data_IF_635122406609
#
_entry.id   IF_635122406609
#
_cell.length_a   1.000
_cell.length_b   1.000
_cell.length_c   1.000
_cell.angle_alpha   90.00
_cell.angle_beta   90.00
_cell.angle_gamma   90.00
#
_symmetry.space_group_name_H-M   'P 1'
#
loop_
_entity.id
_entity.type
_entity.pdbx_description
1 polymer ?
#
# COMPACT_ATOMS: atom_id res chain seq x y z
N UNK A 1 -10.49 -4.13 -8.77
CA UNK A 1 -10.94 -2.66 -8.22
C UNK A 1 -10.43 -1.82 -8.63
N UNK A 2 -11.46 -0.70 -8.88
CA UNK A 2 -10.84 0.65 -9.49
C UNK A 2 -10.50 1.68 -8.28
N UNK A 3 -9.19 2.10 -8.10
CA UNK A 3 -8.55 3.16 -6.54
C UNK A 3 -9.69 4.31 -7.05
N UNK A 4 -9.61 4.59 -6.10
CA UNK A 4 -10.00 6.62 -6.20
C UNK A 4 -8.90 7.48 -6.19
N UNK A 5 -8.73 8.22 -7.31
CA UNK A 5 -7.69 9.05 -8.16
C UNK A 5 -6.78 9.44 -6.59
N UNK A 6 -6.93 10.23 -5.62
CA UNK A 6 -5.98 10.15 -4.57
C UNK A 6 -5.25 8.89 -4.49
N UNK A 7 -6.53 7.82 -3.95
CA UNK A 7 -5.31 6.49 -3.41
C UNK A 7 -4.54 5.98 -5.01
N UNK A 8 -5.09 5.97 -6.13
CA UNK A 8 -3.85 6.14 -7.48
C UNK A 8 -2.46 6.48 -6.93
N UNK A 9 -2.83 8.35 -6.67
CA UNK A 9 -1.63 9.25 -6.43
C UNK A 9 -0.86 8.88 -5.25
N UNK A 10 -1.09 8.02 -4.28
CA UNK A 10 -0.26 7.52 -2.59
C UNK A 10 0.66 6.45 -3.56
N UNK A 11 -0.60 5.53 -4.63
CA UNK A 11 0.65 4.54 -5.14
C UNK A 11 1.70 4.76 -5.74
N UNK A 12 1.31 5.52 -6.67
CA UNK A 12 2.52 6.44 -7.64
C UNK A 12 4.01 7.21 -6.88
N UNK A 13 3.00 7.99 -5.91
CA UNK A 13 3.86 7.97 -5.47
C UNK A 13 4.97 7.60 -4.15
N UNK A 14 4.37 6.93 -3.90
CA UNK A 14 5.11 5.54 -3.51
C UNK A 14 6.06 5.19 -4.24
N UNK A 15 5.84 4.17 -5.09
CA UNK A 15 6.75 3.53 -6.59
C UNK A 15 8.04 4.84 -7.55
N UNK A 16 7.47 6.17 -7.05
CA UNK A 16 8.14 6.83 -7.87
C UNK A 16 9.21 7.04 -6.89
N UNK A 17 9.25 7.22 -5.46
CA UNK A 17 10.10 7.23 -4.12
C UNK A 17 10.90 5.98 -4.83
N UNK A 18 10.64 4.55 -4.70
CA UNK A 18 10.75 3.62 -4.47
C UNK A 18 12.18 3.00 -5.38
N UNK A 19 11.94 4.19 -6.66
CA UNK A 19 12.26 4.06 -7.87
C UNK A 19 13.62 5.23 -8.05
N UNK A 20 13.80 6.11 -7.54
CA UNK A 20 14.77 7.36 -7.10
C UNK A 20 15.58 7.36 -6.25
N UNK A 21 14.85 6.84 -4.90
CA UNK A 21 15.35 6.93 -3.90
C UNK A 21 16.31 5.65 -3.47
N UNK A 22 17.05 6.01 -2.47
CA UNK A 22 17.41 4.87 -1.40
C UNK A 22 17.20 4.94 0.03
N UNK A 23 15.89 5.91 0.09
CA UNK A 23 15.54 5.45 1.64
C UNK A 23 13.83 5.07 1.72
N UNK A 24 13.74 4.87 2.58
CA UNK A 24 12.49 4.30 3.12
C UNK A 24 11.16 5.17 2.93
N UNK A 25 9.94 4.96 1.54
CA UNK A 25 8.80 5.81 1.63
C UNK A 25 7.89 5.96 3.01
N UNK A 26 7.23 7.05 3.20
CA UNK A 26 6.28 7.15 4.50
C UNK A 26 5.21 7.79 3.86
N UNK A 27 4.03 6.88 3.93
CA UNK A 27 2.72 7.50 3.35
C UNK A 27 1.76 7.43 4.06
N UNK A 28 1.48 8.78 4.71
CA UNK A 28 0.17 9.27 5.71
C UNK A 28 -1.07 9.31 4.59
N UNK A 29 -2.34 8.46 5.15
CA UNK A 29 -3.82 8.54 4.96
C UNK A 29 -4.35 8.50 6.27
N UNK A 30 -5.71 9.84 6.21
CA UNK A 30 -6.38 9.78 7.22
C UNK A 30 -7.34 8.73 7.25
N UNK A 31 -7.92 8.17 8.74
CA UNK A 31 -9.06 7.76 9.09
C UNK A 31 -9.81 7.03 8.11
N UNK A 32 -10.20 6.45 7.59
CA UNK A 32 -11.43 6.44 6.27
C UNK A 32 -11.00 6.84 4.98
N UNK A 33 -10.06 6.93 4.49
CA UNK A 33 -9.50 7.25 3.05
C UNK A 33 -9.11 5.62 2.19
N UNK A 34 -9.01 4.94 2.77
CA UNK A 34 -8.86 3.63 2.66
C UNK A 34 -7.37 3.18 1.95
N UNK A 35 -7.05 3.02 3.31
CA UNK A 35 -5.42 2.41 3.78
C UNK A 35 -5.29 1.66 3.29
N UNK A 36 -5.86 0.39 3.11
CA UNK A 36 -6.16 -0.82 3.16
C UNK A 36 -5.91 -1.18 1.43
N UNK A 37 -6.55 -0.27 0.92
CA UNK A 37 -6.67 -0.35 -0.60
C UNK A 37 -5.47 -0.20 -1.57
N UNK A 38 -4.80 0.90 -0.79
CA UNK A 38 -3.25 1.22 -1.18
C UNK A 38 -2.31 0.10 -1.15
N UNK A 39 -2.44 -0.51 0.46
CA UNK A 39 -1.49 -1.22 0.71
C UNK A 39 -1.88 -2.57 -0.32
N UNK A 40 -3.19 -2.88 -0.27
CA UNK A 40 -4.01 -4.38 -0.83
C UNK A 40 -3.15 -3.88 -2.72
N UNK A 41 -3.26 -2.82 -3.28
CA UNK A 41 -2.50 -2.45 -4.18
C UNK A 41 -1.45 -2.93 -4.57
N UNK A 42 -0.41 -1.89 -4.09
CA UNK A 42 1.12 -2.34 -3.72
C UNK A 42 1.13 -4.17 -3.21
N UNK A 43 0.41 -4.77 -2.76
CA UNK A 43 0.62 -6.17 -2.75
C UNK A 43 0.53 -6.89 -3.43
N UNK A 44 -0.54 -6.70 -4.40
CA UNK A 44 -1.00 -7.44 -5.38
C UNK A 44 0.28 -6.98 -6.18
N UNK A 45 0.31 -6.19 -6.55
CA UNK A 45 1.76 -5.69 -7.51
C UNK A 45 2.86 -6.33 -7.91
N UNK A 46 3.54 -6.07 -6.12
CA UNK A 46 4.63 -6.54 -5.88
C UNK A 46 4.35 -8.01 -6.23
N UNK A 47 3.02 -9.27 -5.73
CA UNK A 47 3.26 -10.60 -6.13
C UNK A 47 3.11 -10.74 -7.78
N UNK A 48 2.32 -10.00 -8.72
CA UNK A 48 1.65 -10.45 -9.51
C UNK A 48 2.76 -9.49 -11.05
N UNK A 49 2.93 -8.56 -10.17
CA UNK A 49 4.09 -7.83 -11.84
C UNK A 49 5.75 -8.28 -10.99
N UNK A 50 6.27 -8.47 -10.11
CA UNK A 50 7.25 -8.96 -10.14
C UNK A 50 7.78 -9.65 -9.09
N UNK A 51 6.66 -11.00 -9.05
CA UNK A 51 6.74 -11.98 -8.84
C UNK A 51 7.47 -12.30 -7.39
N UNK A 52 7.53 -11.01 -6.35
CA UNK A 52 7.99 -10.84 -4.99
C UNK A 52 7.61 -11.37 -3.82
N UNK A 53 8.01 -11.32 -2.95
CA UNK A 53 7.27 -11.58 -1.35
C UNK A 53 6.58 -10.36 -0.71
N UNK A 54 5.84 -9.68 -0.11
CA UNK A 54 5.34 -8.79 0.97
C UNK A 54 5.28 -9.52 2.14
N UNK A 55 5.56 -8.42 3.04
CA UNK A 55 5.41 -9.09 4.82
C UNK A 55 4.89 -7.85 5.04
N UNK A 56 3.57 -7.67 5.36
CA UNK A 56 3.13 -6.86 5.90
C UNK A 56 2.60 -6.91 7.85
N UNK A 57 3.06 -5.73 8.79
CA UNK A 57 3.28 -5.90 10.22
C UNK A 57 2.47 -4.79 10.90
N UNK A 58 1.65 -5.25 11.99
CA UNK A 58 0.56 -4.82 12.22
C UNK A 58 0.67 -5.09 13.77
N UNK A 59 0.57 -4.08 14.97
CA UNK A 59 0.41 -4.15 16.12
C UNK A 59 -0.66 -4.87 16.69
N UNK A 60 -1.78 -4.68 16.14
CA UNK A 60 -3.36 -5.18 16.76
C UNK A 60 -3.84 -6.12 16.02
N UNK A 61 -4.40 -7.20 15.94
CA UNK A 61 -4.69 -8.14 15.63
C UNK A 61 -5.99 -7.89 14.65
N UNK A 62 -6.95 -6.90 15.23
CA UNK A 62 -8.08 -6.39 14.74
C UNK A 62 -7.73 -5.17 13.45
N UNK A 63 -6.73 -4.56 13.21
CA UNK A 63 -6.39 -3.86 12.47
C UNK A 63 -6.19 -4.71 11.05
N UNK A 64 -5.60 -6.12 10.59
CA UNK A 64 -5.42 -6.85 9.55
C UNK A 64 -6.59 -7.15 9.46
N UNK A 65 -7.60 -7.78 10.44
CA UNK A 65 -9.37 -8.08 10.10
C UNK A 65 -9.75 -7.36 9.13
N UNK A 66 -9.65 -5.49 9.34
CA UNK A 66 -10.53 -4.35 8.76
C UNK A 66 -10.05 -4.45 7.44
N UNK A 67 -8.71 -4.63 7.53
CA UNK A 67 -7.55 -4.21 6.53
C UNK A 67 -7.53 -5.04 5.34
N UNK A 68 -7.70 -6.30 5.17
CA UNK A 68 -7.82 -7.57 4.66
C UNK A 68 -9.12 -8.37 4.20
N UNK A 69 -9.97 -7.39 4.35
CA UNK A 69 -11.69 -8.28 4.19
C UNK A 69 -11.95 -8.46 2.34
#
# INVERSE_FOLDING_TARGET
>A
MKLRSYQQNAVDAIYDHLRNRDDNPIAVLPTGAGKSLVLAKIASDAVTQWNGRILILAHVKDVARTEFR
#
